data_IF_620799266335
#
_entry.id   IF_620799266335
#
_cell.length_a   1.000
_cell.length_b   1.000
_cell.length_c   1.000
_cell.angle_alpha   90.00
_cell.angle_beta   90.00
_cell.angle_gamma   90.00
#
_symmetry.space_group_name_H-M   'P 1'
#
loop_
_entity.id
_entity.type
_entity.pdbx_description
1 polymer ?
#
# COMPACT_ATOMS: atom_id res chain seq x y z
N UNK A 1 -5.32 49.32 2.27
CA UNK A 1 -4.56 48.75 1.68
C UNK A 1 -4.44 47.19 2.16
N UNK A 2 -4.80 46.57 1.51
CA UNK A 2 -5.14 44.88 1.86
C UNK A 2 -4.30 44.37 2.93
N UNK A 3 -4.58 43.57 3.95
CA UNK A 3 -4.04 43.40 4.84
C UNK A 3 -2.91 41.75 4.09
N UNK A 4 -3.62 41.12 3.67
CA UNK A 4 -2.89 39.91 2.34
C UNK A 4 -1.97 40.42 1.36
N UNK A 5 -2.23 42.07 1.29
CA UNK A 5 -1.19 42.50 0.03
C UNK A 5 -0.08 42.67 1.25
N UNK A 6 0.01 43.24 2.45
CA UNK A 6 0.84 43.41 3.69
C UNK A 6 1.72 42.75 3.82
N UNK A 7 0.75 41.44 4.05
CA UNK A 7 1.50 40.30 4.72
C UNK A 7 2.48 39.05 3.71
N UNK A 8 1.94 39.27 2.14
CA UNK A 8 3.11 38.86 1.43
C UNK A 8 4.19 39.50 1.17
N UNK A 9 4.13 40.92 0.87
CA UNK A 9 5.38 41.63 1.22
C UNK A 9 6.54 41.73 2.37
N UNK A 10 5.98 41.25 3.29
CA UNK A 10 6.82 41.22 4.48
C UNK A 10 7.01 39.93 4.60
N UNK A 11 6.47 38.65 4.34
CA UNK A 11 7.13 37.99 3.66
C UNK A 11 8.38 37.58 2.45
N UNK A 12 8.09 38.06 1.79
CA UNK A 12 9.30 38.72 0.45
C UNK A 12 10.54 39.62 0.85
N UNK A 13 10.20 40.28 2.42
CA UNK A 13 11.51 41.10 2.80
C UNK A 13 12.82 40.27 3.17
N UNK A 14 11.93 38.99 3.86
CA UNK A 14 12.80 37.77 4.12
C UNK A 14 12.94 36.84 3.75
N UNK A 15 13.90 36.86 2.73
CA UNK A 15 13.13 35.05 1.85
C UNK A 15 13.88 34.05 2.37
N UNK A 16 15.31 34.23 2.83
CA UNK A 16 15.94 32.97 3.43
C UNK A 16 15.17 32.55 4.86
N UNK A 17 14.54 33.09 6.07
CA UNK A 17 13.64 32.89 6.96
C UNK A 17 12.48 32.08 6.57
N UNK A 18 11.43 32.94 5.77
CA UNK A 18 10.41 32.86 4.81
C UNK A 18 10.53 31.45 4.09
N UNK A 19 11.46 30.91 3.77
CA UNK A 19 12.30 29.75 2.63
C UNK A 19 12.49 28.54 3.44
N UNK A 20 13.35 28.77 4.51
CA UNK A 20 13.29 28.35 5.79
C UNK A 20 12.03 27.45 6.37
N UNK A 21 11.27 28.09 6.85
CA UNK A 21 9.67 27.66 7.12
C UNK A 21 8.63 27.08 6.37
N UNK A 22 8.87 27.61 4.89
CA UNK A 22 8.08 27.02 4.00
C UNK A 22 8.85 25.18 4.14
N UNK A 23 9.96 25.36 3.66
CA UNK A 23 10.58 23.70 3.80
C UNK A 23 10.35 22.69 4.70
N UNK A 24 10.46 23.88 5.95
CA UNK A 24 9.73 22.59 7.14
C UNK A 24 8.60 22.37 7.26
N UNK A 25 7.70 23.13 6.73
CA UNK A 25 6.32 23.04 6.65
C UNK A 25 5.76 21.79 5.56
N UNK A 26 6.66 22.52 4.57
CA UNK A 26 7.01 21.21 3.75
C UNK A 26 7.05 20.02 3.41
N UNK A 27 7.96 19.43 4.06
CA UNK A 27 8.73 18.50 4.66
C UNK A 27 7.36 17.57 5.57
N UNK A 28 7.02 18.47 6.54
CA UNK A 28 5.97 17.89 7.18
C UNK A 28 4.73 17.33 7.01
N UNK A 29 4.62 18.38 5.20
CA UNK A 29 3.37 17.86 4.42
C UNK A 29 3.69 16.77 4.15
N UNK A 30 4.69 17.16 3.36
CA UNK A 30 4.95 15.87 2.75
C UNK A 30 5.06 14.00 3.51
N UNK A 31 5.83 14.40 4.67
CA UNK A 31 5.62 13.13 5.52
C UNK A 31 3.89 12.47 6.09
N UNK A 32 3.23 13.69 6.01
CA UNK A 32 1.79 13.43 6.50
C UNK A 32 1.18 12.98 5.70
N UNK A 33 0.81 13.15 4.24
CA UNK A 33 0.59 13.02 2.68
C UNK A 33 0.71 11.82 2.75
N UNK A 34 2.04 11.61 2.35
CA UNK A 34 2.62 10.19 2.03
C UNK A 34 2.31 8.88 3.34
N UNK A 35 2.47 9.63 4.83
CA UNK A 35 1.62 8.79 5.74
C UNK A 35 0.10 8.17 5.36
N UNK A 36 -0.36 9.47 4.97
CA UNK A 36 -1.80 8.49 5.38
C UNK A 36 -2.29 7.88 3.91
N UNK A 37 -1.62 8.62 2.50
CA UNK A 37 -1.55 7.75 1.35
C UNK A 37 -1.50 6.41 1.30
N UNK A 38 0.07 6.25 2.41
CA UNK A 38 0.06 4.94 2.52
C UNK A 38 -0.74 3.76 3.53
N UNK A 39 -1.27 4.34 4.18
CA UNK A 39 -2.33 3.52 5.26
C UNK A 39 -3.95 3.56 3.91
N UNK A 40 -4.23 4.15 3.35
CA UNK A 40 -5.15 4.06 2.27
C UNK A 40 -4.58 3.52 1.10
N UNK A 41 -3.24 3.16 0.46
CA UNK A 41 -3.17 2.76 -0.73
C UNK A 41 -3.09 1.35 -0.23
N UNK A 42 -1.84 0.84 0.64
CA UNK A 42 -1.43 -0.50 1.42
C UNK A 42 -3.35 -1.32 2.08
N UNK A 43 -4.20 -0.57 2.28
CA UNK A 43 -5.14 -1.42 2.95
C UNK A 43 -6.14 -1.51 1.46
N UNK A 44 -6.68 -0.95 0.59
CA UNK A 44 -6.85 -1.04 -0.32
C UNK A 44 -5.93 -2.07 -1.60
N UNK A 45 -4.76 -2.17 -1.25
CA UNK A 45 -4.11 -3.28 -2.12
C UNK A 45 -4.10 -4.33 -1.80
N UNK A 46 -4.14 -4.50 -0.28
CA UNK A 46 -3.76 -5.78 0.34
C UNK A 46 -5.39 -6.42 0.08
N UNK A 47 -6.77 -5.93 0.08
CA UNK A 47 -8.46 -5.82 -0.24
C UNK A 47 -7.87 -6.63 -1.33
N UNK A 48 -7.98 -5.84 -2.30
CA UNK A 48 -7.80 -6.03 -3.61
C UNK A 48 -6.82 -7.50 -4.05
N UNK A 49 -5.78 -7.73 -3.42
CA UNK A 49 -5.43 -8.88 -3.41
C UNK A 49 -6.09 -10.18 -3.17
N UNK A 50 -6.63 -10.14 -1.54
CA UNK A 50 -7.07 -10.99 -1.19
C UNK A 50 -8.23 -11.54 -1.80
N UNK A 51 -9.13 -10.23 -2.12
CA UNK A 51 -10.14 -10.85 -3.13
C UNK A 51 -9.89 -11.13 -4.64
N UNK A 52 -9.07 -10.67 -4.98
CA UNK A 52 -7.96 -11.63 -6.22
C UNK A 52 -7.95 -12.80 -6.14
N UNK A 53 -8.13 -13.48 -5.21
CA UNK A 53 -7.42 -15.07 -5.07
C UNK A 53 -8.56 -15.55 -5.78
N UNK A 54 -9.84 -15.06 -5.27
CA UNK A 54 -11.17 -15.26 -5.70
C UNK A 54 -11.62 -16.35 -4.23
N UNK A 55 -11.11 -16.66 -3.39
CA UNK A 55 -10.95 -18.09 -2.24
C UNK A 55 -11.66 -17.18 -1.00
N UNK A 56 -12.30 -17.76 0.01
CA UNK A 56 -13.02 -17.36 0.76
C UNK A 56 -12.45 -18.39 1.75
N UNK A 57 -11.80 -19.82 1.34
CA UNK A 57 -11.15 -20.49 2.49
C UNK A 57 -10.54 -21.34 1.73
N UNK A 58 -9.05 -21.49 2.16
CA UNK A 58 -7.90 -22.61 1.27
C UNK A 58 -7.97 -23.32 2.50
N UNK A 59 -7.96 -24.66 1.99
CA UNK A 59 -6.80 -25.73 2.16
C UNK A 59 -6.50 -26.49 2.11
N UNK A 60 -4.72 -26.30 3.20
CA UNK A 60 -3.70 -27.06 2.69
C UNK A 60 -3.29 -28.03 3.70
N UNK A 61 -2.16 -28.57 3.04
CA UNK A 61 -1.67 -29.89 3.51
C UNK A 61 -1.33 -28.78 5.43
N UNK A 62 -0.95 -29.85 6.55
CA UNK A 62 -1.20 -29.59 7.14
C UNK A 62 0.00 -28.96 8.54
N UNK A 63 0.45 -27.70 8.75
CA UNK A 63 1.69 -27.04 8.54
C UNK A 63 1.84 -25.80 9.47
N UNK A 64 2.70 -24.81 9.48
CA UNK A 64 2.42 -23.45 10.41
C UNK A 64 1.16 -22.43 9.07
N UNK A 65 0.16 -22.58 10.30
CA UNK A 65 -0.98 -21.30 9.40
C UNK A 65 0.20 -20.13 8.04
N UNK A 66 0.88 -19.49 9.21
CA UNK A 66 1.78 -18.81 8.98
C UNK A 66 2.36 -18.75 7.43
N UNK A 67 3.37 -20.33 7.52
CA UNK A 67 3.47 -20.78 6.31
C UNK A 67 2.63 -20.63 5.42
N UNK A 68 1.11 -20.98 5.29
CA UNK A 68 0.56 -21.90 4.37
C UNK A 68 0.30 -20.29 4.08
N UNK A 69 -0.13 -19.36 4.66
CA UNK A 69 -0.38 -17.78 4.12
C UNK A 69 0.72 -16.98 3.43
N UNK A 70 1.90 -16.87 4.07
CA UNK A 70 3.53 -17.00 2.93
C UNK A 70 3.49 -17.32 2.02
N UNK A 71 3.15 -18.72 1.72
CA UNK A 71 3.06 -19.55 0.06
C UNK A 71 2.00 -19.02 -0.88
N UNK A 72 0.63 -18.63 0.48
CA UNK A 72 -0.26 -18.13 -0.89
C UNK A 72 -0.21 -16.49 -1.39
N UNK A 73 0.66 -15.83 -0.29
CA UNK A 73 0.98 -14.55 -1.02
C UNK A 73 1.98 -14.26 -1.92
N UNK A 74 3.45 -15.05 -1.94
CA UNK A 74 4.94 -14.76 -2.12
C UNK A 74 5.06 -16.32 -2.77
N UNK A 75 4.34 -16.95 -2.90
CA UNK A 75 5.20 -18.08 -3.15
C UNK A 75 6.35 -18.52 -2.62
N UNK A 76 6.40 -19.78 -2.23
CA UNK A 76 7.67 -20.17 -1.26
C UNK A 76 8.42 -21.31 -1.79
N UNK A 77 9.00 -21.67 -0.98
CA UNK A 77 10.39 -23.39 -0.93
C UNK A 77 9.63 -24.02 0.08
N UNK A 78 9.53 -24.96 0.51
CA UNK A 78 8.94 -26.21 1.56
C UNK A 78 7.41 -26.46 1.78
N UNK A 79 6.89 -26.68 0.11
CA UNK A 79 5.42 -27.37 0.00
C UNK A 79 5.43 -28.27 0.46
N UNK A 80 3.78 -28.22 1.30
CA UNK A 80 3.45 -29.45 1.55
C UNK A 80 2.58 -30.07 0.66
N UNK A 81 2.32 -31.26 1.07
CA UNK A 81 1.08 -32.10 0.03
C UNK A 81 0.04 -32.94 0.60
N UNK A 82 -1.24 -32.55 0.30
CA UNK A 82 -2.23 -33.34 1.21
C UNK A 82 -2.88 -34.57 0.21
N UNK A 83 -3.38 -35.26 0.24
CA UNK A 83 -4.09 -36.63 -0.70
C UNK A 83 -5.35 -35.60 -1.97
N UNK A 84 -5.26 -35.79 -3.07
CA UNK A 84 -6.26 -35.48 -3.63
C UNK A 84 -7.77 -35.90 -2.90
N UNK A 85 -7.39 -37.53 -2.44
CA UNK A 85 -9.14 -38.21 -1.99
C UNK A 85 -10.29 -37.69 -1.43
N UNK A 86 -9.37 -36.84 -0.66
CA UNK A 86 -10.09 -35.42 0.24
C UNK A 86 -10.92 -34.82 -0.39
N UNK A 87 -10.28 -34.34 -2.01
CA UNK A 87 -10.88 -33.46 -2.82
C UNK A 87 -12.71 -33.40 -2.84
N UNK A 88 -13.44 -34.94 -3.12
CA UNK A 88 -14.13 -34.84 -3.79
C UNK A 88 -16.01 -34.98 -2.78
N UNK A 89 -15.04 -35.15 -1.64
CA UNK A 89 -15.56 -34.93 -0.10
C UNK A 89 -15.93 -33.42 -0.05
N UNK A 90 -15.11 -32.34 0.12
CA UNK A 90 -14.86 -31.02 -0.09
C UNK A 90 -15.46 -30.40 -0.81
N UNK A 91 -15.77 -30.93 -2.69
CA UNK A 91 -16.45 -30.18 -3.29
C UNK A 91 -18.12 -30.53 -3.07
N UNK A 92 -18.66 -31.50 -2.89
CA UNK A 92 -19.96 -31.81 -2.35
C UNK A 92 -20.39 -31.49 -1.14
N UNK A 93 -19.41 -30.52 -0.23
CA UNK A 93 -20.01 -30.11 1.21
C UNK A 93 -20.97 -29.14 0.74
N UNK A 94 -22.53 -28.95 1.62
CA UNK A 94 -23.71 -28.44 1.39
C UNK A 94 -23.30 -27.07 1.43
N UNK A 95 -22.32 -26.41 1.86
CA UNK A 95 -21.70 -25.34 2.21
C UNK A 95 -21.08 -24.42 0.95
N UNK A 96 -20.60 -25.27 0.54
CA UNK A 96 -19.51 -24.63 -0.72
C UNK A 96 -20.48 -24.75 -2.09
N UNK A 97 -20.04 -23.41 -2.70
CA UNK A 97 -20.30 -23.04 -3.93
C UNK A 97 -19.86 -23.68 -5.29
N UNK A 98 -18.32 -23.83 -4.62
CA UNK A 98 -17.22 -23.96 -5.55
C UNK A 98 -16.09 -24.28 -5.18
N UNK A 99 -15.31 -25.17 -5.87
CA UNK A 99 -13.82 -25.80 -5.23
C UNK A 99 -13.55 -26.11 -6.18
N UNK A 100 -11.86 -25.75 -6.02
CA UNK A 100 -10.76 -25.81 -6.84
C UNK A 100 -9.61 -26.33 -6.31
N UNK A 101 -9.40 -27.58 -6.78
CA UNK A 101 -7.93 -28.17 -6.67
C UNK A 101 -6.82 -27.60 -7.12
N UNK A 102 -5.61 -27.50 -6.51
CA UNK A 102 -4.03 -27.28 -6.96
C UNK A 102 -3.23 -27.68 -6.74
N UNK A 103 -2.44 -27.96 -7.29
CA UNK A 103 -0.98 -28.22 -6.86
C UNK A 103 0.44 -27.03 -7.22
N UNK A 104 0.50 -26.53 -6.76
CA UNK A 104 1.71 -25.52 -6.60
C UNK A 104 3.10 -26.35 -6.66
N UNK A 105 3.73 -25.98 -7.12
CA UNK A 105 5.89 -26.15 -8.02
C UNK A 105 6.79 -24.96 -7.77
N UNK A 106 7.54 -25.02 -7.23
CA UNK A 106 8.45 -24.13 -7.42
C UNK A 106 9.76 -24.15 -7.30
N UNK A 107 10.61 -23.91 -8.58
CA UNK A 107 11.53 -24.61 -9.22
C UNK A 107 12.92 -23.49 -9.08
N UNK A 108 13.85 -23.55 -8.24
CA UNK A 108 14.97 -22.83 -8.14
C UNK A 108 15.79 -23.04 -9.44
N UNK A 109 15.96 -21.74 -10.36
CA UNK A 109 16.87 -21.74 -11.39
C UNK A 109 18.25 -20.61 -10.82
N UNK A 110 19.46 -21.61 -10.60
CA UNK A 110 20.45 -20.31 -10.29
C UNK A 110 20.97 -19.43 -11.43
N UNK A 111 20.81 -19.87 -12.60
CA UNK A 111 21.18 -19.11 -13.54
C UNK A 111 20.10 -18.09 -14.03
N UNK A 112 19.10 -17.87 -13.18
CA UNK A 112 18.23 -16.40 -13.45
C UNK A 112 18.37 -15.67 -13.08
N UNK A 113 18.86 -14.64 -14.12
CA UNK A 113 18.96 -13.52 -13.52
C UNK A 113 20.70 -13.17 -12.49
N UNK A 114 21.12 -12.18 -11.74
CA UNK A 114 22.30 -11.52 -11.18
C UNK A 114 22.35 -12.92 -10.16
N UNK A 115 21.33 -13.27 -9.30
CA UNK A 115 20.97 -14.03 -8.04
C UNK A 115 20.09 -14.95 -8.11
N UNK A 116 20.08 -16.05 -9.19
CA UNK A 116 19.18 -17.05 -9.48
C UNK A 116 17.53 -16.33 -9.38
N UNK A 117 16.84 -16.99 -9.97
CA UNK A 117 15.44 -16.65 -9.91
C UNK A 117 14.30 -18.17 -9.53
N UNK A 118 13.45 -18.12 -8.87
CA UNK A 118 12.24 -18.78 -8.86
C UNK A 118 11.41 -18.88 -9.91
N UNK A 119 10.65 -20.10 -10.07
CA UNK A 119 10.09 -20.27 -11.12
C UNK A 119 8.47 -20.88 -10.80
N UNK A 120 7.78 -20.32 -10.36
CA UNK A 120 6.58 -20.87 -10.03
C UNK A 120 5.11 -21.74 -10.80
N UNK A 121 5.38 -23.08 -10.80
CA UNK A 121 4.16 -23.74 -11.87
C UNK A 121 2.97 -24.14 -10.86
N UNK A 122 2.31 -23.95 -11.50
CA UNK A 122 0.31 -23.98 -11.06
C UNK A 122 -0.38 -24.90 -11.51
N UNK A 123 -0.01 -26.13 -11.52
CA UNK A 123 -1.04 -27.27 -11.80
C UNK A 123 -2.89 -26.93 -11.22
N UNK A 124 -3.69 -26.57 -12.13
CA UNK A 124 -4.63 -25.94 -11.90
C UNK A 124 -5.93 -27.33 -12.94
N UNK A 125 -7.34 -27.43 -12.56
CA UNK A 125 -8.88 -27.59 -13.20
C UNK A 125 -9.03 -26.72 -14.15
N UNK A 126 -9.11 -26.93 -15.71
CA UNK A 126 -9.05 -25.37 -16.27
C UNK A 126 -10.55 -25.06 -16.34
N UNK A 127 -11.89 -25.57 -15.60
CA UNK A 127 -13.17 -25.44 -15.26
C UNK A 127 -13.33 -24.39 -14.21
N UNK A 128 -12.80 -25.44 -13.47
CA UNK A 128 -12.89 -24.71 -11.80
C UNK A 128 -12.27 -23.34 -11.44
N UNK A 129 -10.92 -23.07 -11.63
CA UNK A 129 -10.16 -22.10 -11.16
C UNK A 129 -9.94 -21.27 -11.81
N UNK A 130 -10.25 -20.68 -12.92
CA UNK A 130 -10.83 -19.51 -13.86
C UNK A 130 -12.19 -18.88 -13.62
N UNK A 131 -13.41 -19.91 -13.32
CA UNK A 131 -14.58 -19.34 -12.84
C UNK A 131 -14.12 -18.99 -11.28
N UNK A 132 -13.40 -19.67 -10.44
CA UNK A 132 -13.79 -18.07 -9.36
C UNK A 132 -12.44 -17.10 -9.24
N UNK A 133 -12.20 -16.86 -11.02
CA UNK A 133 -11.29 -15.99 -10.95
C UNK A 133 -11.40 -15.13 -11.67
N UNK A 134 -12.97 -14.26 -12.14
CA UNK A 134 -14.08 -13.97 -13.00
C UNK A 134 -12.96 -12.37 -13.46
N UNK A 135 -12.09 -12.08 -12.65
CA UNK A 135 -11.52 -10.55 -13.50
C UNK A 135 -10.12 -10.99 -14.48
N UNK A 136 -9.76 -12.85 -14.31
CA UNK A 136 -8.73 -12.81 -15.61
C UNK A 136 -9.20 -12.54 -16.85
N UNK A 137 -8.33 -11.98 -17.49
CA UNK A 137 -8.40 -11.55 -18.88
C UNK A 137 -7.30 -12.54 -20.22
N UNK A 138 -7.21 -12.64 -20.91
CA UNK A 138 -6.38 -12.55 -21.57
C UNK A 138 -5.84 -11.84 -22.56
N UNK A 139 -4.13 -11.35 -22.29
CA UNK A 139 -3.98 -10.54 -23.53
C UNK A 139 -3.95 -11.13 -24.86
N UNK A 140 -3.81 -12.05 -24.99
CA UNK A 140 -3.51 -13.26 -26.75
C UNK A 140 -3.92 -14.86 -25.77
N UNK A 141 -4.26 -15.64 -26.74
CA UNK A 141 -4.69 -17.01 -26.85
C UNK A 141 -5.77 -17.40 -26.18
N UNK A 142 -5.77 -17.86 -24.98
CA UNK A 142 -6.90 -18.80 -23.51
C UNK A 142 -6.11 -19.93 -22.55
N UNK A 143 -7.41 -20.36 -22.14
CA UNK A 143 -6.70 -21.32 -21.27
C UNK A 143 -6.86 -22.84 -21.93
N UNK A 144 -6.01 -23.43 -21.22
CA UNK A 144 -5.70 -25.01 -22.43
C UNK A 144 -6.65 -25.97 -22.29
N UNK A 145 -7.40 -26.74 -23.32
CA UNK A 145 -8.78 -27.24 -23.54
C UNK A 145 -8.53 -28.79 -22.82
N UNK A 146 -7.82 -29.68 -22.59
CA UNK A 146 -7.09 -31.16 -21.83
C UNK A 146 -6.80 -31.14 -20.67
N UNK A 147 -7.29 -32.03 -20.15
CA UNK A 147 -6.26 -32.16 -18.60
C UNK A 147 -5.10 -32.98 -18.71
N UNK A 148 -4.93 -32.88 -20.06
CA UNK A 148 -3.25 -33.71 -20.26
C UNK A 148 -2.66 -33.17 -21.17
N UNK A 149 -2.65 -31.74 -21.91
CA UNK A 149 -2.17 -31.23 -22.76
C UNK A 149 -0.81 -30.33 -21.89
N UNK A 150 -0.20 -31.07 -23.11
CA UNK A 150 1.32 -29.90 -23.09
C UNK A 150 1.13 -28.30 -23.86
N UNK A 151 0.43 -27.67 -22.56
CA UNK A 151 -0.23 -26.28 -22.61
C UNK A 151 0.17 -25.97 -21.55
N UNK A 152 0.46 -24.69 -21.56
CA UNK A 152 0.88 -23.26 -20.47
C UNK A 152 -0.39 -22.63 -21.02
N UNK A 153 -0.09 -21.62 -19.80
CA UNK A 153 -0.89 -20.14 -19.80
C UNK A 153 0.22 -19.72 -19.25
N UNK A 154 0.76 -18.70 -19.18
CA UNK A 154 1.43 -17.13 -18.56
C UNK A 154 1.06 -16.53 -17.94
N UNK A 155 1.29 -16.20 -16.92
CA UNK A 155 0.87 -14.92 -16.11
C UNK A 155 1.99 -13.83 -16.45
N UNK A 156 1.51 -12.24 -16.39
CA UNK A 156 2.04 -11.20 -17.46
C UNK A 156 3.17 -11.19 -16.93
N UNK A 157 3.81 -11.09 -15.90
CA UNK A 157 5.06 -11.03 -15.47
C UNK A 157 6.29 -12.02 -16.07
N UNK A 158 5.55 -13.00 -15.59
CA UNK A 158 6.37 -14.60 -16.28
C UNK A 158 6.45 -14.67 -17.75
N UNK A 159 5.39 -14.19 -18.77
CA UNK A 159 5.45 -14.39 -19.83
C UNK A 159 6.81 -12.93 -20.51
N UNK A 160 6.52 -11.72 -19.79
CA UNK A 160 7.93 -10.94 -19.68
C UNK A 160 9.12 -11.33 -18.98
N UNK A 161 8.78 -12.06 -18.37
CA UNK A 161 10.51 -12.45 -17.97
C UNK A 161 11.27 -13.83 -18.75
N UNK A 162 10.43 -14.39 -18.87
CA UNK A 162 10.57 -15.59 -19.67
C UNK A 162 10.53 -15.02 -21.63
N UNK A 163 10.25 -13.92 -22.21
CA UNK A 163 10.23 -13.38 -23.37
C UNK A 163 9.65 -14.44 -24.07
N UNK A 164 8.28 -14.79 -23.88
CA UNK A 164 7.24 -15.68 -24.32
C UNK A 164 6.48 -15.01 -24.94
N UNK A 165 5.53 -15.32 -26.11
CA UNK A 165 4.60 -14.90 -26.73
C UNK A 165 3.57 -16.38 -26.85
N UNK A 166 2.35 -16.24 -27.09
CA UNK A 166 1.64 -17.37 -27.47
C UNK A 166 1.65 -17.86 -28.84
N UNK A 167 1.73 -19.67 -28.79
CA UNK A 167 2.50 -20.40 -30.12
C UNK A 167 3.86 -20.52 -29.66
N UNK A 168 4.48 -19.98 -28.98
CA UNK A 168 6.10 -20.48 -28.77
C UNK A 168 6.18 -21.58 -27.76
N UNK A 169 7.33 -22.59 -27.93
CA UNK A 169 7.60 -23.59 -27.62
C UNK A 169 8.14 -23.14 -25.87
N UNK A 170 7.55 -23.85 -24.78
CA UNK A 170 8.60 -23.34 -23.01
C UNK A 170 8.93 -24.77 -22.58
N UNK A 171 10.73 -24.96 -22.64
CA UNK A 171 11.17 -26.10 -21.92
C UNK A 171 11.20 -26.11 -20.72
N UNK A 172 10.12 -26.99 -19.67
CA UNK A 172 10.15 -26.53 -18.55
C UNK A 172 11.88 -27.08 -17.97
N UNK A 173 12.13 -26.11 -16.68
CA UNK A 173 13.52 -27.11 -16.32
C UNK A 173 13.13 -28.22 -15.32
N UNK A 174 14.56 -28.96 -15.79
CA UNK A 174 14.33 -30.29 -15.59
C UNK A 174 12.95 -31.14 -16.24
N UNK A 175 13.05 -31.07 -17.14
CA UNK A 175 12.26 -31.90 -18.03
C UNK A 175 12.74 -31.72 -19.54
N UNK A 176 12.56 -32.90 -20.26
CA UNK A 176 12.37 -33.26 -21.77
C UNK A 176 11.58 -32.49 -22.47
N UNK A 177 10.23 -32.10 -21.34
CA UNK A 177 9.08 -32.44 -22.45
C UNK A 177 8.90 -30.85 -22.48
N UNK A 178 8.48 -30.54 -24.02
CA UNK A 178 8.40 -29.22 -24.21
C UNK A 178 6.74 -28.62 -24.55
N UNK A 179 6.14 -27.12 -23.87
CA UNK A 179 5.33 -27.32 -23.68
C UNK A 179 4.75 -25.68 -24.55
N UNK A 180 3.63 -25.89 -25.13
CA UNK A 180 3.02 -24.87 -25.84
C UNK A 180 2.66 -23.63 -25.48
N UNK A 181 3.17 -22.41 -25.55
CA UNK A 181 2.45 -21.42 -24.47
C UNK A 181 0.82 -21.12 -25.50
N UNK A 182 -0.11 -21.82 -24.49
CA UNK A 182 -1.28 -21.33 -25.56
C UNK A 182 -2.43 -19.84 -24.87
N UNK A 183 -1.58 -19.30 -23.88
CA UNK A 183 -2.54 -18.14 -23.32
C UNK A 183 -1.45 -17.29 -22.24
N UNK A 184 -1.50 -15.71 -22.53
CA UNK A 184 -0.61 -15.06 -21.61
C UNK A 184 -1.81 -13.87 -21.08
N UNK A 185 -1.84 -14.06 -19.90
CA UNK A 185 -2.86 -12.77 -18.70
C UNK A 185 -2.65 -11.60 -18.94
N UNK A 186 -3.43 -10.52 -18.97
CA UNK A 186 -3.39 -9.48 -18.60
C UNK A 186 -2.91 -9.11 -17.56
N UNK A 187 -2.35 -7.98 -17.04
CA UNK A 187 -1.54 -8.05 -15.90
C UNK A 187 -2.92 -7.65 -14.43
N UNK A 188 -2.73 -8.56 -14.05
CA UNK A 188 -3.62 -8.75 -12.89
C UNK A 188 -3.32 -7.77 -11.47
N UNK A 189 -1.86 -7.65 -11.29
CA UNK A 189 -1.13 -7.00 -9.90
C UNK A 189 -1.59 -7.14 -9.16
N UNK A 190 -2.00 -9.36 -9.05
CA UNK A 190 -1.39 -10.62 -8.31
C UNK A 190 -0.38 -10.99 -8.36
N UNK A 191 -0.66 -12.29 -7.55
CA UNK A 191 0.74 -12.97 -7.32
C UNK A 191 0.74 -13.91 -8.69
N UNK A 192 -0.58 -14.21 -9.42
CA UNK A 192 -0.77 -15.09 -10.77
C UNK A 192 0.17 -14.35 -11.76
N UNK A 193 0.73 -13.13 -11.99
CA UNK A 193 0.64 -12.46 -13.06
C UNK A 193 2.73 -12.90 -13.44
N UNK A 194 3.19 -13.72 -11.49
CA UNK A 194 4.53 -14.52 -11.64
C UNK A 194 4.40 -15.79 -12.09
N UNK A 195 3.25 -16.72 -12.22
CA UNK A 195 2.78 -17.67 -12.53
C UNK A 195 3.05 -18.62 -13.52
N UNK A 196 3.08 -19.83 -13.82
CA UNK A 196 2.84 -20.49 -15.09
C UNK A 196 1.95 -21.48 -14.69
N UNK A 197 0.62 -21.50 -15.48
CA UNK A 197 0.04 -22.46 -15.49
C UNK A 197 -0.17 -23.70 -15.79
N UNK A 198 -0.45 -24.95 -15.53
CA UNK A 198 -0.23 -26.03 -16.47
C UNK A 198 -1.81 -27.03 -16.13
N UNK A 199 -2.48 -28.09 -16.86
CA UNK A 199 -3.27 -28.62 -16.41
C UNK A 199 -3.05 -29.25 -15.09
N UNK A 200 -3.44 -29.86 -14.15
CA UNK A 200 -3.27 -30.21 -12.82
C UNK A 200 -2.48 -31.68 -13.03
N UNK A 201 -3.18 -32.49 -13.95
CA UNK A 201 -2.51 -33.68 -13.91
C UNK A 201 -1.52 -34.06 -14.82
N UNK A 202 -0.88 -32.97 -15.45
CA UNK A 202 -0.06 -32.97 -16.36
C UNK A 202 1.24 -32.20 -15.28
N UNK A 203 1.07 -31.60 -14.34
CA UNK A 203 2.02 -31.27 -13.66
C UNK A 203 1.98 -32.10 -12.51
N UNK A 204 1.09 -33.24 -12.03
CA UNK A 204 1.51 -34.06 -10.96
C UNK A 204 2.35 -35.40 -11.59
N UNK A 205 1.82 -35.71 -12.97
CA UNK A 205 2.79 -36.81 -13.37
C UNK A 205 4.36 -36.09 -13.84
N UNK A 206 4.31 -34.57 -13.89
CA UNK A 206 6.16 -34.60 -14.44
C UNK A 206 6.30 -34.34 -13.21
N UNK A 207 6.39 -33.88 -12.13
CA UNK A 207 6.91 -34.05 -10.85
C UNK A 207 6.75 -34.96 -9.67
N UNK A 208 6.52 -36.45 -10.08
CA UNK A 208 5.75 -37.35 -9.35
C UNK A 208 5.11 -37.27 -8.33
N UNK A 209 4.16 -36.36 -8.55
CA UNK A 209 3.66 -36.02 -7.26
C UNK A 209 1.52 -36.34 -7.68
N UNK A 210 1.70 -37.75 -8.24
CA UNK A 210 0.31 -38.35 -8.55
C UNK A 210 -0.60 -38.14 -7.29
N UNK A 211 -1.63 -37.60 -7.58
CA UNK A 211 -2.91 -38.21 -6.47
C UNK A 211 -2.69 -37.03 -5.20
N UNK A 212 -1.99 -35.97 -5.48
CA UNK A 212 -1.20 -35.12 -4.69
C UNK A 212 -1.76 -33.59 -4.85
N UNK A 213 -2.18 -32.41 -3.89
CA UNK A 213 -2.33 -31.30 -4.00
C UNK A 213 -1.78 -30.53 -2.63
N UNK A 214 -1.64 -29.66 -2.99
CA UNK A 214 -1.05 -28.47 -2.24
C UNK A 214 -2.07 -27.64 -1.57
N UNK A 215 -2.99 -27.57 -2.18
CA UNK A 215 -4.30 -26.43 -1.74
C UNK A 215 -5.84 -26.98 -2.51
N UNK A 216 -6.57 -26.99 -1.91
CA UNK A 216 -7.65 -26.45 -2.30
C UNK A 216 -8.52 -25.04 -2.32
N UNK A 217 -8.64 -24.29 -2.93
CA UNK A 217 -9.26 -23.14 -2.98
C UNK A 217 -11.13 -23.34 -2.58
N UNK A 218 -11.83 -22.57 -1.93
CA UNK A 218 -13.11 -22.84 -1.73
C UNK A 218 -13.65 -21.26 -1.67
N UNK A 219 -15.03 -21.58 -2.17
CA UNK A 219 -16.08 -20.03 -2.39
C UNK A 219 -17.00 -20.96 -1.87
N UNK A 220 -17.35 -20.12 -0.69
CA UNK A 220 -18.86 -20.68 -0.16
C UNK A 220 -20.23 -20.09 -0.22
N UNK A 221 -21.43 -20.76 -0.31
CA UNK A 221 -22.41 -20.08 -0.88
C UNK A 221 -22.87 -18.86 0.01
N UNK A 222 -23.88 -18.29 -0.84
CA UNK A 222 -24.44 -16.88 0.47
C UNK A 222 -25.19 -17.30 1.57
N UNK A 223 -25.39 -16.88 2.80
CA UNK A 223 -25.51 -16.81 3.96
C UNK A 223 -24.90 -18.02 4.81
N UNK A 224 -23.86 -18.74 4.46
CA UNK A 224 -23.07 -19.90 5.44
C UNK A 224 -22.58 -19.16 6.55
N UNK A 225 -22.83 -19.85 7.46
CA UNK A 225 -21.47 -19.44 8.56
C UNK A 225 -20.59 -20.10 8.16
N UNK A 226 -19.17 -19.15 8.11
CA UNK A 226 -17.88 -19.48 7.82
C UNK A 226 -17.24 -19.92 8.84
N UNK A 227 -17.50 -19.67 10.35
CA UNK A 227 -16.76 -19.91 11.30
C UNK A 227 -17.21 -21.54 11.79
N UNK A 228 -18.85 -21.85 11.47
CA UNK A 228 -19.27 -23.16 11.80
C UNK A 228 -18.70 -24.11 10.54
N UNK A 229 -17.92 -23.71 9.55
CA UNK A 229 -17.85 -24.41 8.63
C UNK A 229 -16.19 -24.54 8.37
N UNK A 230 -15.56 -23.93 9.25
CA UNK A 230 -13.65 -23.82 8.86
C UNK A 230 -14.12 -24.80 10.30
N UNK A 231 -14.73 -24.81 11.73
CA UNK A 231 -14.58 -25.58 12.57
C UNK A 231 -14.85 -27.17 11.96
N UNK A 232 -15.93 -27.55 11.09
CA UNK A 232 -16.02 -29.28 10.58
C UNK A 232 -14.89 -29.44 9.80
N UNK A 233 -13.88 -28.22 9.03
CA UNK A 233 -12.81 -28.91 8.29
C UNK A 233 -11.68 -29.00 8.71
N UNK A 234 -11.19 -28.26 10.30
CA UNK A 234 -10.71 -28.68 11.07
C UNK A 234 -10.46 -29.87 11.90
N UNK A 235 -11.18 -30.92 11.36
CA UNK A 235 -11.39 -32.11 12.40
C UNK A 235 -11.05 -32.95 11.26
N UNK A 236 -10.98 -32.56 9.84
CA UNK A 236 -10.10 -33.68 8.81
C UNK A 236 -8.94 -33.49 9.43
N UNK A 237 -8.17 -34.73 9.09
CA UNK A 237 -6.84 -35.21 9.25
C UNK A 237 -5.72 -34.49 8.18
N UNK A 238 -5.02 -34.04 8.83
CA UNK A 238 -3.48 -33.73 7.94
C UNK A 238 -3.71 -32.61 6.96
N UNK A 239 -4.87 -31.47 7.57
CA UNK A 239 -4.88 -30.77 6.36
C UNK A 239 -5.14 -28.97 7.70
N UNK A 240 -4.61 -28.25 7.31
CA UNK A 240 -4.81 -26.50 7.77
C UNK A 240 -5.91 -26.02 7.00
N UNK A 241 -6.20 -25.11 7.34
CA UNK A 241 -7.57 -24.50 7.12
C UNK A 241 -6.83 -23.52 7.18
N UNK A 242 -7.08 -22.45 6.03
CA UNK A 242 -6.52 -21.07 6.28
C UNK A 242 -8.03 -20.24 5.83
N UNK A 243 -8.62 -19.17 6.68
CA UNK A 243 -9.81 -17.83 5.75
C UNK A 243 -8.88 -17.41 5.65
N UNK A 244 -9.66 -16.59 4.76
CA UNK A 244 -8.91 -15.11 3.83
C UNK A 244 -9.14 -14.00 4.91
N UNK A 245 -10.04 -14.48 5.56
CA UNK A 245 -10.83 -13.44 6.67
C UNK A 245 -9.55 -13.49 8.24
N UNK A 246 -9.41 -14.38 8.21
CA UNK A 246 -7.89 -14.55 8.99
C UNK A 246 -6.84 -13.68 8.65
N UNK A 247 -6.20 -13.98 7.50
CA UNK A 247 -4.78 -13.59 6.75
C UNK A 247 -4.95 -12.23 6.70
N UNK A 248 -5.93 -11.64 5.94
CA UNK A 248 -6.59 -10.29 6.31
C UNK A 248 -6.40 -9.07 7.22
N UNK A 249 -6.99 -10.05 8.28
CA UNK A 249 -7.16 -9.50 10.10
C UNK A 249 -5.40 -9.80 10.61
N UNK A 250 -4.79 -10.52 10.06
CA UNK A 250 -3.17 -10.81 10.81
C UNK A 250 -2.55 -10.09 10.22
N UNK A 251 -2.67 -9.52 8.83
CA UNK A 251 -1.63 -9.14 7.94
C UNK A 251 -2.17 -7.19 8.65
N UNK A 252 -3.51 -7.10 8.46
CA UNK A 252 -3.87 -5.55 9.75
C UNK A 252 -3.38 -5.26 10.73
N UNK A 253 -3.33 -6.50 11.66
CA UNK A 253 -2.56 -6.07 12.97
C UNK A 253 -1.60 -5.93 12.95
N UNK A 254 -0.49 -6.67 12.39
CA UNK A 254 0.57 -6.59 12.48
C UNK A 254 1.17 -4.91 11.73
N UNK A 255 0.63 -4.81 10.57
CA UNK A 255 0.74 -3.40 10.18
C UNK A 255 0.42 -2.26 11.06
N UNK A 256 -1.17 -2.76 11.96
CA UNK A 256 -1.40 -1.69 13.10
C UNK A 256 -0.70 -1.41 14.08
N UNK A 257 0.08 -2.23 14.15
CA UNK A 257 1.44 -2.15 14.44
C UNK A 257 2.47 -1.74 14.55
N UNK A 258 2.95 -1.16 13.55
CA UNK A 258 3.83 -1.04 13.08
C UNK A 258 3.13 0.95 12.69
N UNK A 259 1.77 0.88 12.55
CA UNK A 259 1.36 1.97 12.18
C UNK A 259 1.30 2.99 13.39
N UNK A 260 1.16 2.57 14.37
CA UNK A 260 1.38 3.14 15.72
C UNK A 260 2.85 3.72 15.82
N UNK A 261 3.66 3.13 15.84
CA UNK A 261 5.40 3.42 16.19
C UNK A 261 5.50 5.26 14.80
N UNK A 262 4.95 4.66 13.58
CA UNK A 262 5.23 5.72 12.53
C UNK A 262 4.52 6.85 12.77
N UNK A 263 3.40 6.78 13.36
CA UNK A 263 2.24 7.60 13.99
C UNK A 263 2.78 8.36 14.77
N UNK A 264 3.19 7.55 16.45
CA UNK A 264 4.05 8.75 16.85
C UNK A 264 5.00 9.45 16.51
N UNK A 265 6.02 8.89 15.73
CA UNK A 265 7.07 9.61 14.65
C UNK A 265 6.40 11.14 14.22
N UNK A 266 5.64 10.76 13.56
CA UNK A 266 4.67 11.55 12.75
C UNK A 266 4.62 12.50 13.09
N UNK A 267 3.66 12.57 14.80
CA UNK A 267 3.06 13.47 15.59
C UNK A 267 4.32 14.26 15.67
N UNK A 268 5.41 13.51 16.61
CA UNK A 268 6.94 14.08 16.79
C UNK A 268 7.16 15.18 15.72
N UNK A 269 7.30 15.13 14.54
CA UNK A 269 7.68 15.87 13.52
C UNK A 269 6.73 16.82 13.43
N UNK A 270 5.26 16.74 13.28
CA UNK A 270 4.13 17.63 13.52
C UNK A 270 4.22 18.93 14.62
N UNK A 271 4.57 18.06 15.59
CA UNK A 271 4.70 18.92 16.97
C UNK A 271 5.78 19.94 16.61
N UNK A 272 7.25 19.19 16.02
CA UNK A 272 8.28 20.20 15.77
C UNK A 272 8.32 21.66 14.73
N UNK A 273 7.50 20.76 13.90
CA UNK A 273 6.68 21.95 13.20
C UNK A 273 6.36 23.06 13.44
N UNK A 274 5.00 22.88 14.06
CA UNK A 274 3.94 23.87 14.81
C UNK A 274 5.39 24.55 15.98
N UNK A 275 6.29 24.00 16.41
CA UNK A 275 7.38 25.07 17.42
C UNK A 275 8.31 25.67 16.37
N UNK A 276 8.72 25.12 15.34
CA UNK A 276 9.41 25.97 14.56
C UNK A 276 8.65 27.13 13.96
N UNK A 277 7.70 27.14 13.16
CA UNK A 277 6.32 27.76 12.55
C UNK A 277 6.29 28.96 14.28
N UNK A 278 6.13 28.72 15.61
CA UNK A 278 6.15 29.34 16.31
C UNK A 278 7.03 30.77 16.83
N UNK A 279 8.08 29.21 16.50
CA UNK A 279 9.74 30.87 17.10
C UNK A 279 9.75 31.44 15.82
N UNK A 280 9.56 30.92 14.36
CA UNK A 280 9.44 31.93 13.24
C UNK A 280 8.71 33.34 13.07
N UNK A 281 7.47 33.39 13.90
CA UNK A 281 6.54 34.31 14.00
C UNK A 281 6.73 35.02 15.17
N UNK A 282 7.28 34.21 16.21
CA UNK A 282 7.91 35.03 17.59
C UNK A 282 8.73 35.83 17.27
N UNK A 283 9.47 35.40 16.80
CA UNK A 283 11.13 36.47 15.87
C UNK A 283 11.11 36.66 15.08
N UNK A 284 9.98 37.03 14.12
CA UNK A 284 9.24 37.90 13.60
C UNK A 284 8.53 39.36 13.91
N UNK A 285 8.30 38.69 15.22
CA UNK A 285 7.12 40.18 16.28
C UNK A 285 8.41 40.79 16.79
N UNK A 286 9.20 39.92 17.01
CA UNK A 286 10.64 40.80 17.93
C UNK A 286 11.10 41.56 16.91
N UNK A 287 11.67 41.46 15.97
CA UNK A 287 12.80 42.38 15.37
C UNK A 287 11.85 43.11 14.28
N UNK A 288 10.53 43.30 14.16
CA UNK A 288 9.42 44.67 13.89
C UNK A 288 8.87 44.97 15.05
N UNK A 289 9.19 44.94 16.41
CA UNK A 289 8.43 45.56 17.54
C UNK A 289 8.48 47.04 17.29
N UNK A 290 9.65 47.84 17.15
CA UNK A 290 9.97 49.00 17.03
C UNK A 290 8.70 49.46 15.72
N UNK A 291 8.76 48.81 14.41
CA UNK A 291 7.52 49.32 13.60
C UNK A 291 6.08 49.13 13.99
N UNK A 292 5.92 47.73 14.96
CA UNK A 292 4.44 47.58 15.45
C UNK A 292 4.30 48.84 16.36
N UNK A 293 5.12 49.25 17.16
CA UNK A 293 5.40 50.58 17.91
C UNK A 293 4.30 51.55 17.23
N UNK A 294 5.65 51.79 16.13
CA UNK A 294 5.51 52.70 15.45
C UNK A 294 3.72 52.61 14.84
N UNK A 295 3.45 51.81 14.25
CA UNK A 295 1.97 51.46 13.96
C UNK A 295 0.81 51.78 14.55
N UNK A 296 1.22 51.30 15.75
CA UNK A 296 0.07 51.39 16.80
C UNK A 296 0.10 53.50 17.47
N UNK A 297 1.01 53.78 17.43
CA UNK A 297 1.21 55.14 17.57
C UNK A 297 0.16 55.91 16.54
N UNK A 298 0.55 55.54 15.65
CA UNK A 298 -0.17 56.42 14.30
C UNK A 298 -1.68 55.61 14.55
N UNK A 299 -2.21 55.20 15.41
CA UNK A 299 -3.51 54.92 15.42
C UNK A 299 -4.09 53.59 14.92
N UNK A 300 -2.92 52.40 14.90
CA UNK A 300 -3.19 50.91 14.32
C UNK A 300 -3.78 50.37 15.59
N UNK A 301 -5.05 49.56 15.05
CA UNK A 301 -6.36 49.06 16.41
C UNK A 301 -5.03 47.51 16.56
N UNK A 302 -5.23 47.04 18.42
CA UNK A 302 -4.58 45.63 18.17
C UNK A 302 -5.06 44.79 17.57
N UNK A 303 -6.29 44.82 16.88
CA UNK A 303 -7.12 43.81 15.72
C UNK A 303 -6.39 43.72 14.50
N UNK A 304 -5.38 45.08 14.34
CA UNK A 304 -5.17 45.12 12.83
C UNK A 304 -3.94 44.26 13.01
N UNK A 305 -3.69 44.61 13.76
CA UNK A 305 -1.88 43.95 14.12
C UNK A 305 -2.16 42.11 14.22
N UNK A 306 -2.89 42.41 15.04
CA UNK A 306 -3.45 40.66 15.17
C UNK A 306 -3.20 40.15 13.75
N UNK A 307 -4.77 40.27 13.31
CA UNK A 307 -5.30 40.34 11.69
C UNK A 307 -3.55 39.99 10.51
N UNK A 308 -3.08 41.21 11.30
CA UNK A 308 -1.78 41.07 9.84
C UNK A 308 -0.65 39.51 10.40
N UNK A 309 -0.49 39.40 11.46
CA UNK A 309 0.49 38.64 11.76
C UNK A 309 0.17 36.92 11.29
N UNK A 310 -1.40 37.14 12.10
CA UNK A 310 -2.02 35.62 11.85
C UNK A 310 -2.44 35.17 10.57
N UNK A 311 -2.71 36.26 9.88
CA UNK A 311 -2.64 35.94 8.47
C UNK A 311 -1.36 35.62 7.36
N UNK A 312 -0.18 36.45 7.55
CA UNK A 312 1.06 35.87 7.74
C UNK A 312 1.15 34.26 7.43
N UNK A 313 0.94 33.76 8.78
CA UNK A 313 1.19 32.74 9.83
C UNK A 313 0.33 31.87 8.79
N UNK A 314 -0.98 32.01 8.44
CA UNK A 314 -1.66 31.35 8.00
C UNK A 314 -1.54 31.07 6.20
N UNK A 315 -0.59 32.41 6.15
CA UNK A 315 -0.22 32.22 4.29
C UNK A 315 1.12 31.33 4.43
N UNK A 316 2.07 31.43 5.22
CA UNK A 316 2.91 30.41 5.36
C UNK A 316 2.92 28.87 5.68
N UNK A 317 1.66 28.72 6.16
CA UNK A 317 1.29 27.32 6.80
C UNK A 317 0.71 26.78 5.14
N UNK A 318 -0.32 27.47 4.77
CA UNK A 318 -0.71 26.91 3.51
C UNK A 318 -0.02 27.07 2.03
N UNK A 319 0.94 28.28 1.99
CA UNK A 319 2.13 27.71 0.63
C UNK A 319 2.69 26.58 1.12
N UNK A 320 3.41 26.49 2.27
CA UNK A 320 4.33 25.25 2.81
C UNK A 320 3.70 23.83 2.84
N UNK A 321 2.34 23.45 2.87
CA UNK A 321 1.36 22.69 2.72
C UNK A 321 1.19 22.27 0.78
N UNK A 322 1.18 23.41 0.26
CA UNK A 322 1.27 23.16 -1.31
C UNK A 322 2.49 22.92 -1.80
N UNK A 323 3.25 23.32 -1.19
CA UNK A 323 4.42 22.68 -1.29
C UNK A 323 4.83 21.15 -1.46
N UNK A 324 4.51 20.72 -0.08
CA UNK A 324 4.67 19.92 0.62
C UNK A 324 3.97 18.65 -0.16
N UNK A 325 2.54 19.08 -0.41
CA UNK A 325 1.63 17.86 -1.50
C UNK A 325 2.22 17.66 -2.64
N UNK A 326 2.88 18.55 -3.43
CA UNK A 326 3.47 18.66 -4.58
C UNK A 326 4.56 17.70 -4.93
N UNK A 327 5.58 17.98 -3.17
CA UNK A 327 6.55 16.96 -3.10
C UNK A 327 6.27 15.11 -3.19
N UNK A 328 5.39 15.15 -2.38
CA UNK A 328 4.33 13.89 -1.95
C UNK A 328 4.16 13.17 -3.46
N UNK A 329 3.40 14.32 -4.33
CA UNK A 329 3.38 13.82 -5.94
C UNK A 329 4.22 13.30 -6.66
N UNK A 330 5.15 13.98 -6.42
CA UNK A 330 6.87 14.25 -7.34
C UNK A 330 7.48 12.92 -6.83
N UNK A 331 7.22 12.47 -5.47
CA UNK A 331 8.20 11.53 -4.86
C UNK A 331 7.43 10.18 -4.43
N UNK A 332 6.41 10.44 -4.77
CA UNK A 332 5.40 9.30 -4.53
C UNK A 332 6.28 7.47 -4.86
N UNK A 333 6.39 7.55 -6.26
CA UNK A 333 7.16 6.27 -6.79
C UNK A 333 8.28 6.16 -6.36
N UNK A 334 9.21 7.06 -5.72
CA UNK A 334 10.43 6.54 -5.24
C UNK A 334 10.54 6.27 -3.39
N UNK A 335 9.37 7.03 -3.12
CA UNK A 335 8.87 6.46 -1.59
C UNK A 335 8.05 5.14 -1.35
N UNK A 336 7.29 4.95 -2.85
CA UNK A 336 7.16 3.45 -2.79
C UNK A 336 8.03 2.48 -2.98
N UNK A 337 8.49 2.50 -4.06
CA UNK A 337 9.90 1.79 -4.40
C UNK A 337 10.86 1.33 -2.50
N UNK A 338 10.91 2.68 -2.05
CA UNK A 338 11.75 2.67 -0.68
C UNK A 338 11.01 1.68 0.45
N UNK A 339 9.51 1.81 0.32
CA UNK A 339 8.84 1.15 1.23
C UNK A 339 8.76 -0.21 0.92
N UNK A 340 8.59 -0.43 -0.32
CA UNK A 340 8.93 -2.00 -0.89
C UNK A 340 10.27 -2.68 -0.19
N UNK A 341 10.76 -1.97 -0.60
CA UNK A 341 12.38 -2.92 -0.44
C UNK A 341 12.52 -3.24 1.48
N UNK A 342 11.63 -2.45 2.39
CA UNK A 342 11.23 -2.56 3.45
C UNK A 342 10.42 -3.52 4.42
N UNK A 343 9.61 -3.74 3.51
CA UNK A 343 8.37 -4.45 3.75
C UNK A 343 7.77 -5.54 3.48
N UNK A 344 7.97 -6.74 4.30
CA UNK A 344 8.07 -8.22 3.66
C UNK A 344 6.93 -8.25 3.26
N UNK A 345 5.66 -8.12 3.35
CA UNK A 345 4.62 -8.15 2.50
C UNK A 345 3.68 -7.25 1.95
N UNK A 346 4.39 -6.59 1.05
CA UNK A 346 3.91 -5.36 -0.01
C UNK A 346 3.26 -6.23 -0.85
N UNK A 347 1.50 -5.78 -0.92
CA UNK A 347 0.96 -6.11 -1.85
C UNK A 347 1.38 -5.09 -3.32
N UNK A 348 0.58 -6.71 -4.52
CA UNK A 348 1.43 -5.66 -5.97
C UNK A 348 0.81 -4.66 -6.30
N UNK A 349 -0.69 -4.34 -5.68
CA UNK A 349 -1.04 -2.62 -6.11
C UNK A 349 -0.10 -1.64 -5.66
N UNK A 350 -0.74 -0.46 -5.53
CA UNK A 350 0.06 0.84 -5.75
C UNK A 350 -0.36 1.45 -3.85
N UNK A 351 1.01 1.09 -3.85
CA UNK A 351 1.42 1.87 -1.91
C UNK A 351 0.82 2.87 -1.40
N UNK A 352 1.05 3.83 -2.37
CA UNK A 352 0.72 5.21 -1.54
C UNK A 352 -0.55 5.71 -2.43
N UNK A 353 -2.03 5.79 -1.71
CA UNK A 353 -3.01 6.28 -2.93
C UNK A 353 -3.01 7.53 -2.68
N UNK A 354 -2.86 8.69 -3.67
CA UNK A 354 -2.97 10.40 -3.15
C UNK A 354 -4.65 10.82 -3.89
N UNK A 355 -5.29 10.44 -3.13
CA UNK A 355 -6.94 10.67 -3.39
C UNK A 355 -6.92 12.31 -3.24
N UNK A 356 -8.11 12.99 -4.13
CA UNK A 356 -8.22 14.33 -3.31
C UNK A 356 -8.43 14.79 -2.09
N UNK A 357 -9.92 13.62 -1.40
CA UNK A 357 -9.68 13.38 -0.05
C UNK A 357 -8.75 13.60 0.51
N UNK A 358 -8.19 12.95 0.71
CA UNK A 358 -6.64 12.75 1.57
C UNK A 358 -6.04 14.01 1.64
N UNK A 359 -5.71 14.50 0.34
CA UNK A 359 -5.20 16.00 -0.27
C UNK A 359 -5.76 16.96 0.71
N UNK A 360 -7.40 17.29 0.39
CA UNK A 360 -7.97 18.32 1.16
C UNK A 360 -7.83 18.27 2.79
N UNK A 361 -8.28 16.81 3.68
CA UNK A 361 -8.11 16.47 4.50
C UNK A 361 -6.75 17.15 5.23
N UNK A 362 -5.26 16.85 4.53
CA UNK A 362 -3.79 17.30 4.86
C UNK A 362 -3.78 18.37 5.02
N UNK A 363 -4.22 19.38 3.91
CA UNK A 363 -4.17 20.83 3.32
C UNK A 363 -4.88 21.29 4.56
N UNK A 364 -5.99 20.82 5.07
CA UNK A 364 -6.82 21.72 5.96
C UNK A 364 -5.77 21.11 7.35
N UNK A 365 -5.70 20.54 7.74
CA UNK A 365 -4.68 20.03 9.12
C UNK A 365 -3.71 20.98 9.24
N UNK A 366 -2.71 20.67 8.23
CA UNK A 366 -1.79 21.38 8.10
C UNK A 366 -1.99 23.03 8.08
N UNK A 367 -2.43 23.84 7.93
CA UNK A 367 -3.04 24.98 7.65
C UNK A 367 -3.85 25.11 9.16
N UNK A 368 -4.94 24.47 9.38
CA UNK A 368 -5.10 24.49 11.10
C UNK A 368 -4.12 24.37 12.10
N UNK A 369 -2.93 24.02 11.89
CA UNK A 369 -1.29 24.26 12.88
C UNK A 369 -1.09 25.72 12.85
N UNK A 370 -0.99 26.27 11.18
CA UNK A 370 -1.06 27.79 11.34
C UNK A 370 -1.21 28.53 12.16
N UNK A 371 -2.89 28.52 11.72
CA UNK A 371 -3.99 29.20 12.71
C UNK A 371 -4.11 29.12 14.50
N UNK A 372 -3.65 27.75 14.75
CA UNK A 372 -3.59 27.45 16.05
C UNK A 372 -2.16 28.30 16.29
N UNK A 373 -0.73 27.59 15.74
CA UNK A 373 0.13 28.54 15.95
C UNK A 373 0.58 29.90 15.98
N UNK A 374 -0.27 30.23 14.62
CA UNK A 374 -0.03 31.96 14.97
C UNK A 374 -0.86 32.73 16.49
N UNK A 375 -1.83 31.90 16.70
CA UNK A 375 -2.55 32.54 17.80
C UNK A 375 -1.58 33.35 18.73
N UNK A 376 -0.90 32.58 19.21
CA UNK A 376 0.12 33.08 20.61
C UNK A 376 1.01 34.15 20.11
N UNK A 377 1.77 34.25 18.71
CA UNK A 377 2.38 35.36 18.51
C UNK A 377 1.94 36.82 18.96
N UNK A 378 0.45 36.67 17.41
CA UNK A 378 -0.54 37.34 16.86
C UNK A 378 -1.38 38.14 18.42
N UNK A 379 -1.15 37.37 19.23
CA UNK A 379 -1.77 37.81 20.28
C UNK A 379 -0.95 38.83 21.37
N UNK A 380 0.62 38.30 21.19
CA UNK A 380 1.39 39.19 22.04
C UNK A 380 1.86 39.95 20.84
N UNK A 381 1.92 40.29 19.65
CA UNK A 381 2.17 41.50 19.26
C UNK A 381 0.99 42.29 19.27
N UNK A 382 -0.25 42.11 19.13
CA UNK A 382 -1.38 42.88 19.51
C UNK A 382 -1.12 43.42 20.77
N UNK A 383 -0.77 42.99 21.92
CA UNK A 383 -0.22 43.81 23.21
C UNK A 383 0.75 44.78 23.23
N UNK A 384 1.73 44.82 22.36
CA UNK A 384 2.88 45.60 22.25
C UNK A 384 2.31 46.90 22.78
N UNK A 385 2.84 47.91 23.90
CA UNK A 385 2.59 49.08 23.68
C UNK A 385 3.64 50.02 23.36
N UNK A 386 2.84 50.82 22.59
CA UNK A 386 4.01 51.89 21.63
C UNK A 386 5.16 52.46 22.29
N UNK A 387 5.07 52.97 23.76
CA UNK A 387 5.95 53.94 24.03
C UNK A 387 7.12 53.26 25.01
N UNK A 388 6.77 50.86 24.89
CA UNK A 388 7.84 50.50 25.07
C UNK A 388 8.51 49.85 23.72
N UNK A 389 7.52 50.32 23.14
CA UNK A 389 8.36 49.86 21.42
C UNK A 389 9.18 50.63 21.09
N UNK A 390 8.91 52.20 20.83
CA UNK A 390 9.80 53.10 20.69
C UNK A 390 11.03 53.08 21.52
N UNK A 391 10.87 53.05 22.85
CA UNK A 391 12.32 53.48 23.63
C UNK A 391 13.03 52.21 23.60
N UNK A 392 12.85 51.35 23.32
CA UNK A 392 13.95 49.62 23.16
C UNK A 392 14.70 50.30 22.10
N UNK A 393 15.54 51.56 22.88
CA UNK A 393 16.80 51.49 21.66
C UNK A 393 18.10 49.77 22.30
N UNK A 394 18.40 49.73 21.83
CA UNK A 394 19.01 47.96 21.67
C UNK A 394 18.65 46.87 21.80
#
# INVERSE_FOLDING_TARGET
MNIVTLACKNLQRRKLRTMFTIIGIALSAWVLVTLLGFNKGYKNSLNRDIEGMGFQIVLTAKGCPYEAATLMLKGGTGLRYMPENMFPDIKNAEEVEQATPMLMHAEFDPYKGENGGTTVFLGIDAATYPAMKPYFKFRDGGWFKAEQANEIVMGYEAAELEQREVGDSYLLPNSEEEFKVVGILERTGTQDDGMIFLPLQTLQKLYHKDNLLTMVGMRLKNNVNSEAFEDKLYQLPDVQVVSMAQVRNTIVSLITSAKIIVMSVAAIAFLIAVFGVLNTVLMSVFERYQEIGILKSMGALPKHIFAMIWTETVILCAGGSIVGIIFAFIFANVSEQLIRTFLPFAPHGELISLSPELILVSFAAITATGVLGGLLPAIRAAKIRPLDAIRSEN
#
